data_IF_603365557207
#
_entry.id   IF_603365557207
#
_cell.length_a   1.000
_cell.length_b   1.000
_cell.length_c   1.000
_cell.angle_alpha   90.00
_cell.angle_beta   90.00
_cell.angle_gamma   90.00
#
_symmetry.space_group_name_H-M   'P 1'
#
loop_
_entity.id
_entity.type
_entity.pdbx_description
1 polymer ?
#
# COMPACT_ATOMS: atom_id res chain seq x y z
N UNK A 1 -4.82 43.46 4.59
CA UNK A 1 -5.53 42.79 3.85
C UNK A 1 -5.05 41.11 4.69
N UNK A 2 -5.67 40.82 5.66
CA UNK A 2 -5.78 39.69 6.17
C UNK A 2 -5.12 38.43 5.49
N UNK A 3 -4.23 37.48 5.67
CA UNK A 3 -4.34 36.28 5.45
C UNK A 3 -5.10 35.25 5.81
N UNK A 4 -5.96 34.96 4.87
CA UNK A 4 -7.21 33.63 5.18
C UNK A 4 -6.23 32.70 5.16
N UNK A 5 -6.42 32.49 6.75
CA UNK A 5 -6.53 30.84 6.94
C UNK A 5 -7.09 30.32 6.17
N UNK A 6 -6.65 29.50 4.85
CA UNK A 6 -7.10 28.50 4.36
C UNK A 6 -7.72 27.42 5.06
N UNK A 7 -9.00 27.62 5.71
CA UNK A 7 -9.46 26.22 6.26
C UNK A 7 -9.19 25.23 5.27
N UNK A 8 -8.94 24.12 5.88
CA UNK A 8 -8.80 23.07 5.29
C UNK A 8 -10.12 22.45 5.05
N UNK A 9 -11.01 23.05 3.93
CA UNK A 9 -11.87 22.84 3.59
C UNK A 9 -11.95 20.82 3.49
N UNK A 10 -12.89 20.53 4.11
CA UNK A 10 -13.31 19.04 4.58
C UNK A 10 -13.59 18.63 3.55
N UNK A 11 -13.10 18.08 2.55
CA UNK A 11 -13.90 17.19 1.28
C UNK A 11 -13.63 15.81 1.50
N UNK A 12 -14.51 15.59 2.05
CA UNK A 12 -14.57 14.06 2.38
C UNK A 12 -14.56 13.31 1.15
N UNK A 13 -15.45 13.59 0.34
CA UNK A 13 -15.62 12.85 -1.03
C UNK A 13 -13.89 12.59 -1.79
N UNK A 14 -13.15 13.75 -1.37
CA UNK A 14 -11.91 13.20 -2.04
C UNK A 14 -10.90 12.57 -1.05
N UNK A 15 -11.11 12.31 0.08
CA UNK A 15 -10.57 11.20 0.76
C UNK A 15 -11.28 10.10 0.72
N UNK A 16 -12.41 9.66 -0.09
CA UNK A 16 -13.11 8.31 0.61
C UNK A 16 -12.42 8.04 -1.08
N UNK A 17 -13.00 8.75 -2.24
CA UNK A 17 -11.83 8.69 -3.42
C UNK A 17 -10.58 7.84 -3.82
N UNK A 18 -9.86 8.73 -2.50
CA UNK A 18 -8.39 8.06 -2.54
C UNK A 18 -8.57 6.88 -1.76
N UNK A 19 -8.78 6.72 -0.66
CA UNK A 19 -8.88 5.33 -0.26
C UNK A 19 -9.34 4.49 -1.04
N UNK A 20 -10.45 4.17 -1.92
CA UNK A 20 -11.10 3.70 -3.10
C UNK A 20 -9.97 3.20 -3.75
N UNK A 21 -9.35 4.63 -4.53
CA UNK A 21 -8.13 3.91 -5.27
C UNK A 21 -7.11 3.82 -4.81
N UNK A 22 -6.92 3.76 -3.60
CA UNK A 22 -5.79 3.08 -3.24
C UNK A 22 -6.19 1.02 -2.78
N UNK A 23 -7.36 1.12 -2.50
CA UNK A 23 -7.92 -0.05 -2.23
C UNK A 23 -7.94 -0.97 -4.09
N UNK A 24 -8.28 -0.09 -4.82
CA UNK A 24 -8.25 -0.89 -6.16
C UNK A 24 -7.02 -1.28 -6.71
N UNK A 25 -5.95 -0.09 -6.21
CA UNK A 25 -4.24 -0.52 -6.49
C UNK A 25 -3.92 -1.93 -6.29
N UNK A 26 -4.14 -1.66 -4.97
CA UNK A 26 -3.62 -3.05 -3.76
C UNK A 26 -4.13 -4.02 -4.60
N UNK A 27 -5.71 -4.35 -4.42
CA UNK A 27 -5.91 -5.61 -4.94
C UNK A 27 -6.12 -5.80 -6.78
N UNK A 28 -5.89 -4.81 -7.50
CA UNK A 28 -5.46 -5.08 -8.67
C UNK A 28 -4.08 -5.22 -9.12
N UNK A 29 -3.00 -4.53 -8.21
CA UNK A 29 -1.71 -5.18 -8.10
C UNK A 29 -1.34 -6.58 -7.84
N UNK A 30 -2.20 -6.71 -6.68
CA UNK A 30 -1.87 -8.16 -5.65
C UNK A 30 -2.41 -9.38 -6.57
N UNK A 31 -3.25 -9.35 -7.56
CA UNK A 31 -3.85 -10.06 -8.69
C UNK A 31 -2.99 -10.35 -9.54
N UNK A 32 -2.67 -9.11 -9.92
CA UNK A 32 -1.65 -9.11 -10.94
C UNK A 32 -0.21 -9.84 -10.79
N UNK A 33 0.74 -9.86 -9.42
CA UNK A 33 1.64 -10.26 -9.14
C UNK A 33 1.16 -12.03 -8.79
N UNK A 34 0.25 -12.21 -8.41
CA UNK A 34 -0.22 -13.67 -8.28
C UNK A 34 -0.15 -14.05 -9.49
N UNK A 35 -0.90 -14.07 -10.24
CA UNK A 35 -0.77 -14.14 -11.72
C UNK A 35 0.12 -14.58 -12.33
N UNK A 36 1.34 -13.51 -12.33
CA UNK A 36 2.49 -13.67 -12.94
C UNK A 36 3.37 -14.57 -12.24
N UNK A 37 3.16 -15.11 -10.79
CA UNK A 37 4.24 -15.56 -9.77
C UNK A 37 3.54 -17.46 -10.34
N UNK A 38 2.31 -17.69 -10.42
CA UNK A 38 1.46 -18.37 -10.87
C UNK A 38 1.90 -19.02 -12.16
N UNK A 39 1.70 -18.39 -13.49
CA UNK A 39 2.46 -18.15 -14.66
C UNK A 39 4.58 -18.67 -14.20
N UNK A 40 4.64 -18.24 -13.57
CA UNK A 40 6.27 -18.89 -13.56
C UNK A 40 6.23 -20.23 -12.84
N UNK A 41 5.33 -20.49 -12.04
CA UNK A 41 5.37 -21.90 -10.97
C UNK A 41 4.58 -23.29 -11.79
N UNK A 42 3.66 -22.42 -12.57
CA UNK A 42 2.62 -23.36 -13.36
C UNK A 42 1.53 -24.01 -12.35
N UNK A 43 1.34 -23.03 -11.41
CA UNK A 43 0.12 -23.29 -10.36
C UNK A 43 -1.14 -23.04 -11.01
N UNK A 44 -2.16 -24.11 -10.47
CA UNK A 44 -4.02 -23.30 -11.00
C UNK A 44 -4.23 -21.97 -10.39
N UNK A 45 -4.90 -21.22 -10.69
CA UNK A 45 -5.08 -19.78 -10.66
C UNK A 45 -6.46 -19.56 -9.62
N UNK A 46 -6.72 -20.34 -8.39
CA UNK A 46 -7.66 -19.76 -7.78
C UNK A 46 -7.58 -18.54 -7.08
N UNK A 47 -8.48 -17.15 -7.23
CA UNK A 47 -8.82 -16.40 -6.01
C UNK A 47 -8.70 -16.91 -4.49
N UNK A 48 -8.85 -18.17 -3.96
CA UNK A 48 -8.82 -18.33 -2.75
C UNK A 48 -6.98 -18.17 -2.57
N UNK A 49 -6.22 -18.15 -3.26
CA UNK A 49 -4.62 -17.71 -3.09
C UNK A 49 -4.78 -16.36 -2.06
N UNK A 50 -5.48 -15.40 -2.66
CA UNK A 50 -5.79 -14.30 -2.10
C UNK A 50 -6.33 -14.04 -0.61
N UNK A 51 -6.78 -14.57 -0.35
CA UNK A 51 -7.58 -14.93 0.92
C UNK A 51 -7.67 -15.94 1.99
N UNK A 52 -6.76 -16.99 1.70
CA UNK A 52 -7.30 -17.83 2.26
C UNK A 52 -5.41 -18.26 2.72
N UNK A 53 -5.34 -17.51 4.32
CA UNK A 53 -3.98 -17.18 4.74
C UNK A 53 -3.50 -18.99 5.20
N UNK A 54 -4.37 -19.90 4.76
CA UNK A 54 -3.65 -21.10 5.82
C UNK A 54 -2.72 -21.96 4.78
N UNK A 55 -2.32 -21.52 3.61
CA UNK A 55 -1.32 -22.10 2.87
C UNK A 55 -0.24 -21.29 2.35
N UNK A 56 0.08 -20.24 4.07
CA UNK A 56 1.16 -19.96 3.96
C UNK A 56 2.22 -20.66 4.75
N UNK A 57 2.91 -21.41 4.40
CA UNK A 57 3.32 -22.33 4.71
C UNK A 57 4.67 -21.98 4.12
N UNK A 58 5.79 -21.75 5.15
CA UNK A 58 6.98 -21.15 4.05
C UNK A 58 7.91 -22.20 3.69
N UNK A 59 7.47 -23.23 4.12
CA UNK A 59 8.14 -24.74 3.10
C UNK A 59 7.76 -24.89 2.25
N UNK A 60 6.40 -24.36 1.84
CA UNK A 60 5.87 -24.76 0.29
C UNK A 60 6.27 -23.90 -0.58
N UNK A 61 6.53 -24.46 -1.82
CA UNK A 61 7.12 -23.23 -2.92
C UNK A 61 5.91 -22.07 -3.52
N UNK A 62 4.85 -22.93 -3.30
CA UNK A 62 3.79 -21.60 -3.86
C UNK A 62 3.48 -20.67 -2.14
N UNK A 63 3.37 -21.04 -1.31
CA UNK A 63 3.57 -19.93 -0.17
C UNK A 63 5.07 -18.55 -0.20
N UNK A 64 5.64 -19.45 -1.12
CA UNK A 64 6.81 -18.57 -0.67
C UNK A 64 6.55 -17.69 -2.25
N UNK A 65 5.73 -18.08 -3.03
CA UNK A 65 5.63 -16.99 -4.55
C UNK A 65 4.64 -15.89 -3.74
N UNK A 66 3.69 -16.19 -3.14
CA UNK A 66 3.02 -15.51 -2.69
C UNK A 66 3.32 -14.87 -1.83
N UNK A 67 4.15 -14.80 -0.89
CA UNK A 67 4.94 -13.98 0.25
C UNK A 67 5.81 -12.97 -0.73
N UNK A 68 6.37 -13.74 -1.51
CA UNK A 68 7.29 -12.72 -3.13
C UNK A 68 5.87 -11.79 -3.35
N UNK A 69 5.04 -12.31 -3.58
CA UNK A 69 3.66 -11.19 -4.42
C UNK A 69 3.71 -9.94 -3.45
N UNK A 70 3.26 -10.27 -2.05
CA UNK A 70 2.61 -9.55 -1.48
C UNK A 70 3.83 -8.30 -1.27
N UNK A 71 4.95 -8.41 -0.97
CA UNK A 71 6.34 -7.51 -1.28
C UNK A 71 6.15 -6.89 -2.20
N UNK A 72 6.28 -7.34 -3.36
CA UNK A 72 6.05 -6.31 -4.41
C UNK A 72 4.98 -5.86 -4.74
N UNK A 73 3.55 -6.46 -4.36
CA UNK A 73 2.54 -5.66 -3.86
C UNK A 73 3.05 -4.53 -3.06
N UNK A 74 3.65 -4.27 -2.06
CA UNK A 74 4.19 -3.09 -1.28
C UNK A 74 4.94 -2.24 -2.05
N UNK A 75 5.45 -2.59 -3.14
CA UNK A 75 6.37 -1.10 -3.68
C UNK A 75 5.58 -1.07 -4.98
N UNK A 76 4.08 -1.43 -5.36
CA UNK A 76 3.22 -1.15 -6.58
C UNK A 76 2.52 -0.24 -5.32
N UNK A 77 1.87 -0.75 -4.06
CA UNK A 77 1.25 0.18 -3.54
C UNK A 77 1.95 1.52 -2.89
N UNK A 78 3.32 1.39 -2.52
CA UNK A 78 3.90 2.63 -2.19
C UNK A 78 3.81 3.85 -3.44
N UNK A 79 4.23 2.81 -4.82
CA UNK A 79 3.82 4.14 -5.94
C UNK A 79 2.63 4.68 -5.98
N UNK A 80 1.85 3.67 -5.84
CA UNK A 80 0.01 4.25 -5.82
C UNK A 80 -0.04 5.55 -4.15
N UNK A 81 0.85 5.29 -3.11
CA UNK A 81 0.52 6.11 -2.06
C UNK A 81 1.19 7.37 -2.99
N UNK A 82 2.66 7.56 -3.74
CA UNK A 82 2.78 8.54 -4.15
C UNK A 82 2.44 9.27 -4.96
N UNK A 83 1.52 8.67 -5.73
CA UNK A 83 0.76 9.49 -7.07
C UNK A 83 -0.35 10.10 -6.67
N UNK A 84 -1.13 9.22 -5.20
CA UNK A 84 -2.65 9.56 -4.79
C UNK A 84 -2.51 10.45 -4.06
N UNK A 85 -1.70 10.63 -3.04
CA UNK A 85 -1.42 10.88 -1.61
C UNK A 85 -0.65 12.06 -1.48
N UNK A 86 0.49 12.46 -2.03
CA UNK A 86 1.58 13.63 -2.43
C UNK A 86 1.96 13.73 -1.09
N UNK A 87 1.38 13.70 0.10
CA UNK A 87 1.41 14.18 1.40
C UNK A 87 2.37 13.00 2.41
N UNK A 88 3.72 13.26 3.08
CA UNK A 88 4.08 12.01 3.74
C UNK A 88 3.39 11.66 4.80
N UNK A 89 2.74 12.97 5.50
CA UNK A 89 2.21 12.90 6.78
C UNK A 89 1.11 11.87 6.96
N UNK A 90 0.34 11.98 5.61
CA UNK A 90 -0.93 10.83 5.51
C UNK A 90 -0.36 9.46 4.58
N UNK A 91 0.91 9.34 4.58
CA UNK A 91 0.99 7.75 4.13
C UNK A 91 0.85 6.92 4.98
N UNK A 92 1.09 6.94 5.98
CA UNK A 92 1.19 5.46 7.20
C UNK A 92 -0.37 5.44 7.30
N UNK A 93 -1.24 6.54 7.75
CA UNK A 93 -2.59 6.10 7.89
C UNK A 93 -3.46 5.74 6.58
N UNK A 94 -3.09 6.24 5.19
CA UNK A 94 -3.65 4.97 4.24
C UNK A 94 -3.01 3.50 4.05
N UNK A 95 -1.82 3.93 4.50
CA UNK A 95 -1.07 2.22 4.33
C UNK A 95 -1.87 1.46 5.47
N UNK A 96 -1.69 2.07 6.67
CA UNK A 96 -2.65 1.25 7.82
C UNK A 96 -3.89 0.86 7.28
N UNK A 97 -4.55 1.70 6.80
CA UNK A 97 -6.41 1.63 6.26
C UNK A 97 -6.54 0.37 5.69
N UNK A 98 -5.51 0.71 4.40
CA UNK A 98 -5.41 -0.58 3.77
C UNK A 98 -5.53 -1.71 3.93
N UNK A 99 -4.09 -2.19 4.58
CA UNK A 99 -4.32 -3.24 5.13
C UNK A 99 -4.93 -3.84 6.23
N UNK A 100 -5.97 -2.90 7.39
CA UNK A 100 -6.76 -3.03 7.74
C UNK A 100 -8.14 -3.72 7.06
N UNK A 101 -8.13 -2.97 6.20
CA UNK A 101 -9.61 -3.17 5.10
C UNK A 101 -9.17 -4.60 4.49
N UNK A 102 -7.75 -5.02 3.98
CA UNK A 102 -7.96 -6.50 3.28
C UNK A 102 -7.60 -7.26 4.76
N UNK A 103 -7.25 -6.85 6.33
CA UNK A 103 -7.61 -7.73 7.27
C UNK A 103 -9.27 -8.29 7.49
N UNK A 104 -10.06 -7.79 6.91
CA UNK A 104 -11.52 -7.87 7.82
C UNK A 104 -12.02 -8.43 6.38
N UNK A 105 -11.45 -8.57 5.15
CA UNK A 105 -12.10 -9.08 3.97
C UNK A 105 -11.63 -10.34 4.08
N UNK A 106 -10.34 -10.78 4.58
CA UNK A 106 -10.00 -11.96 5.24
C UNK A 106 -10.87 -12.52 6.22
N UNK A 107 -11.01 -11.87 7.22
CA UNK A 107 -11.54 -12.43 8.43
C UNK A 107 -13.16 -12.64 7.74
N UNK A 108 -13.87 -11.57 6.88
CA UNK A 108 -15.26 -12.07 6.43
C UNK A 108 -15.29 -13.51 5.74
N UNK A 109 -14.13 -13.38 4.67
CA UNK A 109 -14.05 -14.75 3.65
C UNK A 109 -13.74 -16.04 4.53
N UNK A 110 -12.76 -16.07 5.97
CA UNK A 110 -12.43 -17.47 6.35
C UNK A 110 -13.73 -17.48 7.29
N UNK A 111 -14.22 -16.62 8.15
CA UNK A 111 -15.16 -16.64 8.94
C UNK A 111 -14.35 -16.52 10.35
N UNK A 112 -12.95 -16.66 10.48
CA UNK A 112 -12.06 -16.37 11.61
C UNK A 112 -10.95 -15.95 10.91
N UNK A 113 -10.45 -15.55 12.02
CA UNK A 113 -8.93 -14.42 12.25
C UNK A 113 -7.76 -15.44 12.15
N UNK A 114 -6.87 -14.18 11.42
CA UNK A 114 -5.46 -15.30 11.08
C UNK A 114 -4.66 -15.74 12.02
N UNK A 115 -4.53 -17.01 12.46
CA UNK A 115 -3.63 -17.69 13.44
C UNK A 115 -2.80 -17.53 13.88
N UNK A 116 -1.96 -17.58 12.13
CA UNK A 116 -1.04 -18.26 11.77
C UNK A 116 -0.10 -16.75 11.83
N UNK A 117 1.16 -16.79 12.83
CA UNK A 117 1.95 -15.84 12.68
C UNK A 117 3.02 -15.18 11.53
N UNK A 118 2.91 -15.93 10.97
CA UNK A 118 3.94 -15.66 9.71
C UNK A 118 2.66 -14.77 8.67
N UNK A 119 1.71 -14.85 8.69
CA UNK A 119 0.72 -13.80 8.46
C UNK A 119 0.67 -12.28 8.52
N UNK A 120 0.77 -12.21 10.35
CA UNK A 120 0.95 -11.44 11.02
C UNK A 120 2.65 -10.37 10.59
N UNK A 121 3.47 -11.34 10.17
CA UNK A 121 4.83 -10.98 10.38
C UNK A 121 4.88 -10.03 8.87
N UNK A 122 4.37 -11.09 8.15
CA UNK A 122 4.27 -10.36 6.59
C UNK A 122 3.20 -8.97 6.75
N UNK A 123 2.21 -9.20 7.11
CA UNK A 123 1.58 -7.59 6.94
C UNK A 123 2.36 -6.54 7.46
N UNK A 124 2.73 -6.91 8.87
CA UNK A 124 3.91 -6.01 9.63
C UNK A 124 5.55 -5.50 8.32
N UNK A 125 5.88 -6.29 7.52
CA UNK A 125 6.67 -6.52 7.03
C UNK A 125 6.06 -5.38 6.00
N UNK A 126 4.85 -5.84 4.99
CA UNK A 126 4.66 -4.82 4.17
C UNK A 126 4.31 -3.23 4.21
N UNK A 127 3.21 -3.43 5.60
CA UNK A 127 3.21 -2.28 5.88
C UNK A 127 4.33 -1.25 6.09
N UNK A 128 5.68 -1.70 6.64
CA UNK A 128 6.41 -1.08 6.98
C UNK A 128 7.61 -0.35 5.72
N UNK A 129 7.65 -1.53 4.75
CA UNK A 129 7.78 -1.07 3.52
C UNK A 129 7.13 -0.66 2.52
N UNK A 130 6.00 -0.69 2.33
CA UNK A 130 4.97 0.29 1.48
C UNK A 130 5.19 1.86 2.50
N UNK A 131 4.94 2.25 3.73
CA UNK A 131 5.05 3.05 4.67
C UNK A 131 6.36 3.92 4.49
N UNK A 132 7.30 2.98 4.39
CA UNK A 132 8.94 3.79 4.15
C UNK A 132 9.32 3.84 3.09
N UNK A 133 9.03 3.62 2.31
CA UNK A 133 9.05 3.85 0.64
C UNK A 133 8.18 4.86 0.17
N UNK A 134 6.54 4.64 0.47
CA UNK A 134 5.74 6.14 0.43
C UNK A 134 5.83 7.35 0.44
N UNK A 135 6.77 7.09 2.19
CA UNK A 135 7.13 8.57 2.89
C UNK A 135 8.43 8.64 2.08
N UNK A 136 9.25 7.95 1.76
CA UNK A 136 10.53 8.57 0.95
C UNK A 136 10.13 9.55 -0.88
N UNK A 137 9.41 8.58 -1.34
CA UNK A 137 9.03 8.78 -2.49
C UNK A 137 8.19 10.14 -2.40
N UNK A 138 7.18 10.58 -1.74
CA UNK A 138 6.83 11.69 -0.93
C UNK A 138 7.71 12.86 -0.84
N UNK A 139 7.77 12.63 0.03
CA UNK A 139 9.26 13.60 0.83
C UNK A 139 10.14 13.80 -0.18
N UNK A 140 10.78 13.39 -1.09
CA UNK A 140 11.68 13.22 -2.58
C UNK A 140 10.88 14.78 -3.70
N UNK A 141 9.82 14.28 -3.40
CA UNK A 141 8.78 15.50 -4.40
C UNK A 141 8.57 16.46 -3.88
N UNK A 142 7.82 16.35 -2.83
CA UNK A 142 7.85 17.63 -1.69
C UNK A 142 8.96 18.45 -1.40
N UNK A 143 10.18 17.91 -1.82
CA UNK A 143 11.27 18.83 -1.53
C UNK A 143 11.76 19.60 -2.95
N UNK A 144 11.15 18.77 -4.16
CA UNK A 144 11.72 19.19 -5.45
C UNK A 144 10.59 20.46 -5.62
N UNK A 145 9.57 20.52 -5.07
CA UNK A 145 8.95 21.76 -5.36
C UNK A 145 8.96 23.02 -4.71
N UNK A 146 10.43 23.00 -3.65
CA UNK A 146 10.66 24.70 -3.00
C UNK A 146 11.98 24.66 -4.26
N UNK A 147 11.51 26.04 -5.14
CA UNK A 147 12.24 27.05 -5.94
C UNK A 147 13.42 27.51 -4.42
N UNK A 148 14.60 27.14 -4.50
CA UNK A 148 15.40 27.83 -4.07
C UNK A 148 15.60 29.67 -4.60
N UNK A 149 14.93 30.23 -4.28
CA UNK A 149 14.80 31.75 -4.46
C UNK A 149 16.17 32.26 -4.02
N UNK A 150 16.55 32.14 -5.23
CA UNK A 150 18.68 32.57 -4.98
C UNK A 150 18.16 34.26 -4.87
N UNK A 151 18.22 34.35 -3.89
CA UNK A 151 18.30 36.35 -3.83
C UNK A 151 19.52 36.70 -4.43
N UNK A 152 19.46 36.95 -5.16
CA UNK A 152 20.55 37.79 -5.91
C UNK A 152 20.69 38.79 -5.03
N UNK A 153 21.76 38.93 -4.04
CA UNK A 153 22.25 39.76 -3.44
C UNK A 153 23.42 40.52 -4.51
N UNK A 154 22.16 41.73 -4.77
CA UNK A 154 22.67 42.46 -6.18
C UNK A 154 24.42 43.57 -5.08
N UNK A 155 25.55 43.60 -5.21
CA UNK A 155 26.37 43.40 -4.35
C UNK A 155 26.36 45.33 -4.85
#
# INVERSE_FOLDING_TARGET
MAGSFRYKIWDPPLIISQIITMQAVYYVGLGIWIAILDLFTGHHRSLDSIFKYQELQIKEVHGRAIMAAFILNALTGSLGLWKVVQRTKQCLDFTITAHFLHLVGCWIYNGHLPSQPSVWLLNLVTITLMCVLGEYLCMRTEMQHIPVMSSKVDL
#
